data_IF_711627527373
#
_entry.id   IF_711627527373
#
_cell.length_a   1.000
_cell.length_b   1.000
_cell.length_c   1.000
_cell.angle_alpha   90.00
_cell.angle_beta   90.00
_cell.angle_gamma   90.00
#
_symmetry.space_group_name_H-M   'P 1'
#
loop_
_entity.id
_entity.type
_entity.pdbx_description
1 polymer ?
#
# COMPACT_ATOMS: atom_id res chain seq x y z
N UNK A 1 5.73 10.83 -35.29
CA UNK A 1 6.54 11.98 -34.45
C UNK A 1 5.28 12.43 -33.21
N UNK A 2 4.26 12.50 -33.76
CA UNK A 2 3.39 12.67 -32.55
C UNK A 2 2.81 11.83 -31.57
N UNK A 3 2.76 10.34 -32.19
CA UNK A 3 2.26 9.23 -30.95
C UNK A 3 3.38 8.76 -30.02
N UNK A 4 4.83 9.20 -29.82
CA UNK A 4 5.82 8.74 -29.07
C UNK A 4 5.85 10.08 -28.12
N UNK A 5 5.59 11.45 -28.11
CA UNK A 5 5.65 12.53 -27.31
C UNK A 5 4.20 12.17 -26.11
N UNK A 6 2.89 11.74 -26.93
CA UNK A 6 1.82 11.65 -26.38
C UNK A 6 2.07 10.73 -24.88
N UNK A 7 2.44 9.94 -25.58
CA UNK A 7 3.02 7.96 -24.52
C UNK A 7 3.78 8.58 -23.47
N UNK A 8 4.93 9.44 -23.97
CA UNK A 8 6.13 10.09 -22.77
C UNK A 8 5.24 11.02 -22.16
N UNK A 9 4.45 11.80 -22.38
CA UNK A 9 3.75 12.92 -21.01
C UNK A 9 2.43 12.17 -20.51
N UNK A 10 1.88 10.96 -21.13
CA UNK A 10 1.21 10.07 -20.56
C UNK A 10 2.25 9.50 -18.86
N UNK A 11 3.28 8.90 -19.82
CA UNK A 11 4.07 8.33 -18.45
C UNK A 11 4.31 9.17 -17.76
N UNK A 12 5.00 10.67 -17.58
CA UNK A 12 5.35 11.53 -17.03
C UNK A 12 3.88 12.18 -15.84
N UNK A 13 2.87 12.30 -16.95
CA UNK A 13 1.85 12.91 -16.07
C UNK A 13 1.21 11.33 -15.06
N UNK A 14 1.26 10.16 -15.09
CA UNK A 14 1.01 9.28 -14.44
C UNK A 14 1.77 8.58 -13.20
N UNK A 15 3.10 8.84 -13.35
CA UNK A 15 4.11 9.17 -12.38
C UNK A 15 3.94 10.51 -11.45
N UNK A 16 4.04 12.03 -11.86
CA UNK A 16 3.70 12.72 -10.93
C UNK A 16 1.71 12.66 -10.23
N UNK A 17 1.31 11.59 -11.07
CA UNK A 17 0.11 11.84 -10.45
C UNK A 17 0.27 10.49 -9.14
N UNK A 18 0.83 9.40 -9.49
CA UNK A 18 1.47 8.54 -8.29
C UNK A 18 2.35 8.89 -7.06
N UNK A 19 2.82 10.02 -7.50
CA UNK A 19 3.82 10.71 -6.39
C UNK A 19 2.79 11.62 -5.43
N UNK A 20 1.84 12.07 -6.04
CA UNK A 20 1.29 13.50 -5.95
C UNK A 20 -0.17 12.71 -4.84
N UNK A 21 -0.56 11.61 -5.39
CA UNK A 21 -1.64 10.92 -4.87
C UNK A 21 -0.65 9.84 -3.20
N UNK A 22 0.20 9.51 -3.76
CA UNK A 22 0.98 8.89 -2.54
C UNK A 22 1.53 9.71 -1.85
N UNK A 23 1.92 11.14 -1.81
CA UNK A 23 1.83 12.12 -0.80
C UNK A 23 0.28 12.49 -0.04
N UNK A 24 -0.56 12.59 -0.69
CA UNK A 24 -1.90 12.92 -0.72
C UNK A 24 -2.84 12.03 0.16
N UNK A 25 -2.19 10.60 0.10
CA UNK A 25 -3.16 9.39 0.99
C UNK A 25 -2.38 9.06 2.31
N UNK A 26 -1.17 9.68 2.58
CA UNK A 26 -0.23 9.51 3.74
C UNK A 26 -1.14 10.77 4.32
N UNK A 27 -1.18 12.26 4.13
CA UNK A 27 -1.61 12.88 4.39
C UNK A 27 -3.14 13.07 4.96
N UNK A 28 -3.74 12.00 4.44
CA UNK A 28 -5.50 11.84 4.37
C UNK A 28 -5.87 10.62 5.02
N UNK A 29 -5.15 9.61 4.82
CA UNK A 29 -5.10 7.83 5.84
C UNK A 29 -4.29 7.82 6.67
N UNK A 30 -2.95 8.51 7.20
CA UNK A 30 -2.22 7.99 8.22
C UNK A 30 -2.23 9.53 9.22
N UNK A 31 -2.26 10.61 8.84
CA UNK A 31 -2.64 12.03 9.49
C UNK A 31 -4.10 12.40 10.14
N UNK A 32 -5.17 11.81 9.73
CA UNK A 32 -6.53 11.92 9.97
C UNK A 32 -6.90 11.63 11.89
N UNK A 33 -5.84 10.18 12.12
CA UNK A 33 -6.21 10.00 13.24
C UNK A 33 -4.82 10.30 14.17
N UNK A 34 -4.19 11.16 13.83
CA UNK A 34 -2.77 11.24 14.78
C UNK A 34 -2.25 12.66 15.07
N UNK A 35 -2.67 13.68 16.43
CA UNK A 35 -2.16 15.10 16.37
C UNK A 35 -0.81 15.21 16.28
N UNK A 36 0.11 14.43 15.85
CA UNK A 36 1.76 14.30 16.32
C UNK A 36 2.22 14.67 14.75
N UNK A 37 2.79 16.23 15.13
CA UNK A 37 3.44 16.71 13.88
C UNK A 37 4.64 15.28 12.90
N UNK A 38 3.86 14.37 11.97
CA UNK A 38 4.92 13.77 11.42
C UNK A 38 6.26 15.03 10.59
N UNK A 39 7.20 14.50 10.80
CA UNK A 39 8.15 15.24 9.91
C UNK A 39 7.94 14.69 8.52
N UNK A 40 8.00 16.34 7.65
CA UNK A 40 7.90 16.27 6.17
C UNK A 40 9.02 15.27 5.54
N UNK A 41 9.89 15.15 6.14
CA UNK A 41 10.78 13.83 5.86
C UNK A 41 10.61 12.38 5.63
N UNK A 42 9.85 11.88 6.56
CA UNK A 42 9.48 10.82 6.67
C UNK A 42 8.05 11.00 5.56
N UNK A 43 7.05 11.81 5.34
CA UNK A 43 6.00 11.76 4.46
C UNK A 43 6.55 11.83 3.02
N UNK A 44 7.43 12.61 2.67
CA UNK A 44 8.30 12.42 1.33
C UNK A 44 8.81 11.18 1.26
N UNK A 45 9.80 10.65 2.19
CA UNK A 45 10.04 9.43 1.56
C UNK A 45 9.47 8.46 0.94
N UNK A 46 8.28 8.16 2.67
CA UNK A 46 7.40 7.56 2.22
C UNK A 46 6.35 7.64 0.64
N UNK A 47 5.82 8.59 0.40
CA UNK A 47 5.42 9.29 -0.98
C UNK A 47 6.37 8.95 -2.00
N UNK A 48 7.52 9.13 -1.85
CA UNK A 48 8.38 8.78 -2.91
C UNK A 48 8.84 7.36 -2.79
N UNK A 49 8.81 6.35 -2.15
CA UNK A 49 9.17 5.14 -2.31
C UNK A 49 7.76 4.33 -3.10
N UNK A 50 6.40 4.87 -2.53
CA UNK A 50 5.31 4.04 -3.26
C UNK A 50 5.29 4.57 -4.51
N UNK A 51 5.69 5.82 -4.94
CA UNK A 51 5.59 6.33 -5.89
C UNK A 51 6.74 5.75 -7.38
N UNK A 52 7.94 5.78 -7.03
CA UNK A 52 8.68 4.61 -7.68
C UNK A 52 8.42 3.26 -7.40
N UNK A 53 8.06 2.40 -7.07
CA UNK A 53 7.27 1.51 -6.83
C UNK A 53 5.95 0.97 -7.60
N UNK A 54 5.11 2.03 -7.52
CA UNK A 54 3.96 2.07 -8.78
C UNK A 54 4.09 2.18 -9.89
N UNK A 55 5.12 3.17 -10.12
CA UNK A 55 6.06 3.37 -11.16
C UNK A 55 6.20 2.26 -12.17
N UNK A 56 7.46 1.66 -10.86
CA UNK A 56 7.99 0.28 -11.38
C UNK A 56 6.40 -0.61 -12.29
N UNK A 57 5.45 -1.07 -11.72
CA UNK A 57 4.29 -1.23 -11.63
C UNK A 57 3.97 -1.21 -13.53
N UNK A 58 3.84 0.05 -13.51
CA UNK A 58 2.98 1.13 -14.48
C UNK A 58 3.73 0.80 -15.71
N UNK A 59 5.13 0.50 -15.70
CA UNK A 59 6.65 0.43 -16.67
C UNK A 59 6.02 -1.19 -17.10
N UNK A 60 6.15 -1.94 -16.34
CA UNK A 60 5.71 -3.31 -16.99
C UNK A 60 4.49 -3.46 -17.51
N UNK A 61 3.30 -2.70 -17.03
CA UNK A 61 2.03 -2.23 -17.85
C UNK A 61 2.07 -1.90 -19.01
N UNK A 62 2.85 -0.46 -19.32
CA UNK A 62 3.44 -0.06 -20.22
C UNK A 62 3.93 -0.92 -21.33
N UNK A 63 4.73 -1.88 -21.05
CA UNK A 63 5.70 -2.86 -21.82
C UNK A 63 4.56 -3.93 -22.36
N UNK A 64 3.94 -4.72 -21.59
CA UNK A 64 2.79 -5.44 -21.92
C UNK A 64 1.75 -5.18 -22.85
N UNK A 65 1.01 -3.82 -22.90
CA UNK A 65 0.18 -2.96 -23.75
C UNK A 65 1.17 -2.08 -25.05
N UNK A 66 2.32 -2.21 -24.88
CA UNK A 66 2.70 -1.54 -26.11
C UNK A 66 2.46 -0.29 -26.39
N UNK A 67 2.21 0.00 -25.73
CA UNK A 67 1.18 1.72 -25.52
C UNK A 67 2.63 3.09 -25.64
N UNK A 68 3.82 2.48 -24.93
CA UNK A 68 5.00 3.39 -25.44
C UNK A 68 6.04 3.33 -25.82
N UNK A 69 7.08 4.50 -26.39
CA UNK A 69 7.90 3.97 -27.63
C UNK A 69 9.09 3.07 -27.00
N UNK A 70 9.84 1.82 -27.08
CA UNK A 70 10.77 1.34 -26.43
C UNK A 70 12.09 1.99 -26.25
N UNK A 71 12.07 2.59 -26.65
CA UNK A 71 13.70 4.02 -26.19
C UNK A 71 13.73 4.73 -25.21
N UNK A 72 12.28 4.55 -24.99
CA UNK A 72 11.35 6.21 -23.43
C UNK A 72 11.28 4.74 -22.42
N UNK A 73 10.65 4.34 -22.71
CA UNK A 73 10.64 3.09 -22.02
C UNK A 73 12.12 2.26 -21.17
N UNK A 74 12.80 1.84 -22.32
CA UNK A 74 13.94 2.03 -22.08
C UNK A 74 15.02 2.80 -21.37
N UNK A 75 14.44 4.07 -21.02
CA UNK A 75 15.35 5.56 -20.26
C UNK A 75 14.53 5.45 -19.09
N UNK A 76 13.14 5.23 -19.01
CA UNK A 76 12.35 5.43 -17.35
C UNK A 76 12.53 4.20 -16.83
N UNK A 77 12.89 2.82 -17.43
CA UNK A 77 12.64 1.78 -16.29
C UNK A 77 14.17 2.11 -15.45
N UNK A 78 15.33 2.43 -16.48
CA UNK A 78 16.88 2.56 -15.55
C UNK A 78 16.86 3.33 -14.58
N UNK A 79 16.27 4.56 -14.99
CA UNK A 79 16.49 5.81 -13.80
C UNK A 79 14.96 5.57 -13.12
N UNK A 80 14.19 4.76 -13.10
CA UNK A 80 13.23 4.54 -12.19
C UNK A 80 13.84 3.35 -10.91
N UNK A 81 14.77 2.53 -11.99
CA UNK A 81 15.31 1.16 -10.60
C UNK A 81 16.86 2.12 -9.99
N UNK A 82 17.39 2.99 -11.01
CA UNK A 82 18.38 3.66 -10.10
C UNK A 82 18.18 4.75 -8.84
N UNK A 83 16.78 5.78 -9.40
CA UNK A 83 16.22 5.87 -7.91
C UNK A 83 15.93 5.18 -7.20
N UNK A 84 15.08 4.05 -6.56
CA UNK A 84 14.48 2.78 -6.24
C UNK A 84 15.92 1.87 -5.11
N UNK A 85 16.36 1.81 -6.08
CA UNK A 85 17.94 1.23 -5.35
C UNK A 85 18.91 2.27 -4.78
N UNK A 86 18.81 4.01 -4.92
CA UNK A 86 19.37 4.66 -4.09
C UNK A 86 18.76 4.79 -2.85
N UNK A 87 17.14 4.88 -2.99
CA UNK A 87 16.33 5.01 -1.99
C UNK A 87 16.48 4.37 -0.92
N UNK A 88 16.45 3.02 -1.52
CA UNK A 88 16.56 1.98 -0.50
C UNK A 88 18.03 1.78 0.27
N UNK A 89 18.93 1.28 -0.54
CA UNK A 89 20.64 1.32 0.12
C UNK A 89 21.00 2.60 0.48
N UNK A 90 20.99 3.66 0.06
CA UNK A 90 21.27 5.03 0.76
C UNK A 90 20.65 5.71 1.83
N UNK A 91 19.05 6.43 1.06
CA UNK A 91 18.60 7.16 1.62
C UNK A 91 17.61 6.80 2.96
N UNK A 92 16.88 5.58 2.68
CA UNK A 92 16.15 4.65 3.89
C UNK A 92 17.16 4.43 4.94
N UNK A 93 18.32 3.96 4.82
CA UNK A 93 19.05 3.25 6.22
C UNK A 93 19.79 4.65 6.72
N UNK A 94 20.22 5.53 5.66
CA UNK A 94 20.92 6.70 6.44
C UNK A 94 19.93 7.42 7.44
N UNK A 95 18.51 7.83 6.57
CA UNK A 95 17.81 8.30 7.70
C UNK A 95 17.21 7.88 8.79
N UNK A 96 16.94 6.56 8.90
CA UNK A 96 16.77 5.56 9.99
C UNK A 96 17.97 5.88 11.10
N UNK A 97 19.74 5.41 10.68
CA UNK A 97 20.59 5.79 11.30
C UNK A 97 20.74 7.03 12.49
N UNK A 98 20.41 8.27 11.35
CA UNK A 98 20.24 9.44 11.73
C UNK A 98 19.19 9.96 12.95
N UNK A 99 18.07 9.25 12.67
CA UNK A 99 17.17 9.57 13.58
C UNK A 99 17.31 9.09 14.76
N UNK A 100 17.98 7.34 14.39
CA UNK A 100 17.90 7.05 15.78
C UNK A 100 19.17 7.77 16.78
N UNK A 101 20.05 7.51 16.03
CA UNK A 101 21.29 8.34 16.76
C UNK A 101 21.14 9.90 17.31
N UNK A 102 20.51 10.90 16.83
CA UNK A 102 19.82 11.88 17.38
C UNK A 102 18.52 11.75 18.60
N UNK A 103 17.57 10.81 18.33
CA UNK A 103 16.65 10.58 19.57
C UNK A 103 17.28 9.64 20.35
N UNK A 104 17.82 8.75 20.28
CA UNK A 104 18.57 7.74 21.24
C UNK A 104 19.26 8.30 22.01
N UNK A 105 20.62 8.86 21.40
CA UNK A 105 21.83 9.05 21.98
C UNK A 105 21.74 10.74 22.51
N UNK A 106 21.08 11.53 21.79
CA UNK A 106 21.20 12.96 22.54
C UNK A 106 22.62 13.67 21.79
N UNK A 107 22.89 13.04 20.32
CA UNK A 107 24.33 13.81 20.09
C UNK A 107 24.69 14.78 19.34
N UNK A 108 25.78 15.62 19.93
CA UNK A 108 25.54 17.31 18.43
C UNK A 108 25.67 16.75 17.29
N UNK A 109 24.90 17.24 16.47
CA UNK A 109 24.68 17.42 15.31
C UNK A 109 25.84 16.78 14.33
N UNK A 110 26.73 17.82 14.65
CA UNK A 110 27.90 17.10 13.93
C UNK A 110 28.92 15.63 14.35
N UNK A 111 28.65 15.27 15.16
CA UNK A 111 29.11 13.99 16.00
C UNK A 111 28.25 12.77 15.29
N UNK A 112 27.03 13.22 15.12
CA UNK A 112 25.47 12.38 15.08
C UNK A 112 26.04 12.40 13.30
N UNK A 113 26.27 13.43 12.48
CA UNK A 113 26.01 12.95 11.50
C UNK A 113 27.16 12.17 10.84
N UNK A 114 28.92 12.52 11.36
CA UNK A 114 29.97 11.31 11.23
C UNK A 114 29.45 9.80 11.56
N UNK A 115 28.97 9.84 12.92
CA UNK A 115 28.75 8.28 13.30
C UNK A 115 27.73 7.69 12.36
N UNK A 116 26.69 8.73 12.34
CA UNK A 116 25.82 7.79 10.64
C UNK A 116 26.49 7.79 9.73
N UNK A 117 27.24 8.31 9.03
CA UNK A 117 28.19 8.08 7.72
C UNK A 117 28.51 6.62 7.85
N UNK A 118 30.05 6.51 9.26
CA UNK A 118 30.24 5.73 9.26
C UNK A 118 29.49 4.63 9.55
N UNK A 119 28.43 4.31 10.10
CA UNK A 119 27.69 3.08 10.18
C UNK A 119 26.99 2.82 8.73
N UNK A 120 27.05 3.74 8.30
CA UNK A 120 25.95 3.64 6.77
C UNK A 120 26.69 3.23 5.78
N UNK A 121 28.72 3.93 5.97
CA UNK A 121 29.32 2.98 5.19
C UNK A 121 29.60 1.65 5.56
N UNK A 122 29.69 1.20 6.86
CA UNK A 122 29.66 0.08 7.54
C UNK A 122 28.73 -1.13 6.81
N UNK A 123 27.28 -0.17 7.31
CA UNK A 123 26.26 -0.92 6.14
C UNK A 123 26.37 -1.53 4.82
N UNK A 124 26.88 -0.44 3.67
CA UNK A 124 27.42 -0.62 2.71
C UNK A 124 28.70 -1.66 2.37
N UNK A 125 29.37 -1.96 3.33
CA UNK A 125 30.51 -2.66 2.86
C UNK A 125 29.73 -4.44 3.55
N UNK A 126 29.04 -4.37 4.75
CA UNK A 126 28.08 -5.35 5.02
C UNK A 126 27.29 -6.08 4.01
N UNK A 127 27.05 -4.96 3.10
CA UNK A 127 25.94 -5.06 2.14
C UNK A 127 26.51 -5.98 0.64
N UNK A 128 27.86 -5.29 0.66
CA UNK A 128 29.03 -5.47 -0.47
C UNK A 128 29.35 -7.47 -0.36
N UNK A 129 29.59 -7.24 1.18
CA UNK A 129 30.40 -8.19 1.60
C UNK A 129 29.50 -9.68 1.34
N UNK A 130 27.99 -9.51 1.97
CA UNK A 130 27.23 -10.30 2.04
C UNK A 130 26.49 -10.49 -0.04
N UNK A 131 26.89 -10.12 -0.67
CA UNK A 131 26.71 -10.13 -2.63
C UNK A 131 27.89 -10.51 -2.85
N UNK A 132 29.20 -11.00 -2.30
CA UNK A 132 30.36 -11.60 -2.78
C UNK A 132 30.26 -13.15 -2.42
N UNK A 133 29.12 -13.36 -1.37
CA UNK A 133 29.83 -14.61 -0.65
C UNK A 133 28.55 -15.72 -1.52
N UNK A 134 27.59 -14.84 -1.70
CA UNK A 134 26.45 -15.42 -2.86
C UNK A 134 26.18 -15.86 -3.98
N UNK A 135 27.85 -15.96 -4.24
CA UNK A 135 27.91 -16.99 -5.68
C UNK A 135 27.65 -16.13 -7.19
N UNK A 136 27.81 -14.64 -6.98
CA UNK A 136 27.65 -13.89 -8.25
C UNK A 136 29.11 -13.61 -9.27
N UNK A 137 29.32 -13.96 -10.05
CA UNK A 137 30.81 -14.14 -10.57
C UNK A 137 31.50 -12.55 -10.37
N UNK A 138 32.79 -12.68 -9.89
CA UNK A 138 33.51 -11.21 -9.56
C UNK A 138 34.28 -10.99 -10.44
N UNK A 139 33.40 -10.03 -11.37
CA UNK A 139 34.25 -9.43 -12.49
C UNK A 139 35.39 -8.68 -11.58
N UNK A 140 36.52 -9.29 -11.78
CA UNK A 140 38.18 -8.69 -11.60
C UNK A 140 38.62 -7.37 -10.65
N UNK A 141 38.70 -7.49 -9.57
CA UNK A 141 38.58 -6.11 -8.42
C UNK A 141 40.67 -5.83 -9.09
N UNK A 142 40.60 -5.04 -10.50
CA UNK A 142 41.15 -4.13 -10.53
C UNK A 142 41.13 -2.60 -9.66
N UNK A 143 41.86 -2.60 -8.32
CA UNK A 143 41.73 -1.16 -7.73
C UNK A 143 41.59 0.01 -8.25
N UNK A 144 40.22 0.23 -9.25
CA UNK A 144 39.97 1.39 -10.15
C UNK A 144 38.76 1.77 -9.57
N UNK A 145 38.95 3.32 -9.47
CA UNK A 145 37.37 3.72 -9.09
C UNK A 145 36.17 3.21 -9.81
N UNK A 146 36.41 2.60 -11.42
CA UNK A 146 35.54 1.95 -12.61
C UNK A 146 35.22 0.36 -11.56
N UNK A 147 35.82 -0.27 -10.80
CA UNK A 147 35.34 -1.43 -10.55
C UNK A 147 34.38 -0.90 -8.84
N UNK A 148 34.45 0.11 -8.56
CA UNK A 148 33.28 0.48 -7.79
C UNK A 148 32.35 1.00 -8.42
N UNK A 149 32.30 1.10 -9.21
CA UNK A 149 30.95 1.49 -10.16
C UNK A 149 30.70 0.04 -11.17
N UNK A 150 31.48 -0.79 -11.31
CA UNK A 150 30.76 -2.20 -11.61
C UNK A 150 30.30 -3.09 -10.68
N UNK A 151 30.98 -2.67 -9.40
CA UNK A 151 29.77 -3.20 -8.15
C UNK A 151 28.65 -2.52 -7.80
N UNK A 152 28.40 -1.20 -8.42
CA UNK A 152 27.46 -0.68 -8.88
C UNK A 152 26.58 -1.09 -10.50
N UNK A 153 26.97 -1.96 -10.68
CA UNK A 153 25.91 -2.87 -12.04
C UNK A 153 24.53 -2.39 -11.72
N UNK A 154 24.13 -2.01 -11.91
CA UNK A 154 22.07 -2.04 -11.87
C UNK A 154 21.79 -3.22 -11.76
N UNK A 155 21.74 -3.85 -12.61
CA UNK A 155 21.57 -5.58 -12.21
C UNK A 155 21.59 -6.29 -11.29
N UNK A 156 23.11 -5.81 -10.86
CA UNK A 156 23.62 -6.89 -9.37
C UNK A 156 23.34 -6.44 -8.51
N UNK A 157 23.01 -4.64 -8.21
CA UNK A 157 22.86 -3.99 -6.91
C UNK A 157 20.92 -4.61 -7.16
N UNK A 158 20.55 -4.63 -7.80
CA UNK A 158 18.66 -5.01 -8.15
C UNK A 158 18.90 -7.03 -7.27
N UNK A 159 19.61 -7.65 -8.23
CA UNK A 159 19.58 -8.87 -7.91
C UNK A 159 19.83 -9.29 -6.16
N UNK A 160 20.80 -8.46 -5.90
CA UNK A 160 21.19 -8.78 -4.18
C UNK A 160 20.33 -7.94 -3.69
N UNK A 161 19.62 -6.93 -3.61
CA UNK A 161 18.28 -6.45 -2.78
C UNK A 161 17.67 -7.09 -3.50
N UNK A 162 17.14 -8.11 -4.27
CA UNK A 162 15.95 -8.57 -4.58
C UNK A 162 16.09 -9.99 -3.49
N UNK A 163 17.01 -10.75 -3.49
CA UNK A 163 17.14 -12.00 -2.85
C UNK A 163 17.43 -11.75 -1.33
N UNK A 164 17.90 -10.70 -1.03
CA UNK A 164 17.45 -10.34 0.60
C UNK A 164 16.16 -9.70 0.97
N UNK A 165 15.15 -9.32 -0.04
CA UNK A 165 14.32 -8.66 0.29
C UNK A 165 13.24 -10.02 0.03
N UNK A 166 13.09 -10.79 -0.87
CA UNK A 166 12.42 -12.42 -1.00
C UNK A 166 12.39 -12.60 0.13
N UNK A 167 13.60 -12.83 0.44
CA UNK A 167 14.13 -14.38 1.83
C UNK A 167 13.79 -13.24 2.97
N UNK A 168 13.74 -12.06 3.39
CA UNK A 168 12.95 -11.42 4.50
C UNK A 168 11.78 -11.45 4.42
N UNK A 169 10.77 -11.73 2.96
CA UNK A 169 9.50 -11.44 2.32
C UNK A 169 8.78 -12.89 3.46
N UNK A 170 9.98 -14.04 2.78
CA UNK A 170 9.57 -15.47 2.92
C UNK A 170 9.59 -15.92 4.68
N UNK A 171 10.71 -15.13 5.13
CA UNK A 171 10.61 -14.98 6.86
C UNK A 171 9.20 -14.53 7.60
N UNK A 172 8.89 -13.26 6.76
CA UNK A 172 8.10 -12.27 7.46
C UNK A 172 6.37 -13.48 7.33
N UNK A 173 6.40 -14.01 6.32
CA UNK A 173 5.37 -14.71 5.63
C UNK A 173 4.92 -16.18 6.47
N UNK A 174 5.97 -16.66 6.36
CA UNK A 174 5.99 -17.75 6.90
C UNK A 174 6.09 -17.86 8.67
N UNK A 175 6.18 -16.05 9.33
CA UNK A 175 5.82 -16.04 11.02
C UNK A 175 4.30 -15.79 11.00
N UNK A 176 4.36 -15.13 9.94
CA UNK A 176 2.24 -14.79 10.19
C UNK A 176 1.61 -15.85 9.68
N UNK A 177 2.48 -16.89 8.77
CA UNK A 177 1.15 -18.17 8.58
C UNK A 177 1.56 -18.81 9.77
N UNK A 178 1.94 -18.64 10.57
CA UNK A 178 2.43 -19.27 11.98
C UNK A 178 1.37 -19.03 13.71
N UNK A 179 2.35 -17.74 13.21
CA UNK A 179 0.98 -16.59 14.22
C UNK A 179 -0.39 -16.22 14.10
N UNK A 180 -0.65 -16.66 12.67
CA UNK A 180 -2.21 -16.19 12.45
C UNK A 180 -3.04 -17.08 12.92
N UNK A 181 -2.77 -18.92 13.07
CA UNK A 181 -3.04 -19.67 13.28
C UNK A 181 -3.10 -19.84 15.05
N UNK A 182 -1.97 -19.08 15.88
CA UNK A 182 -1.99 -19.14 17.10
C UNK A 182 -2.79 -18.39 17.52
N UNK A 183 -3.42 -16.74 17.26
CA UNK A 183 -4.04 -16.24 17.80
C UNK A 183 -5.73 -16.66 17.56
N UNK A 184 -5.38 -17.03 16.71
CA UNK A 184 -7.07 -17.85 15.91
C UNK A 184 -7.42 -19.16 16.65
N UNK A 185 -6.79 -20.27 16.67
CA UNK A 185 -7.02 -21.32 17.94
C UNK A 185 -7.30 -20.99 19.10
N UNK A 186 -6.57 -19.82 19.91
CA UNK A 186 -7.50 -19.82 20.77
C UNK A 186 -8.84 -19.60 20.61
N UNK A 187 -9.48 -18.38 19.46
CA UNK A 187 -10.63 -18.45 19.04
C UNK A 187 -11.19 -19.89 18.71
N UNK A 188 -11.11 -20.88 18.24
CA UNK A 188 -11.37 -22.24 17.49
C UNK A 188 -11.22 -23.18 18.96
N UNK A 189 -10.41 -23.38 19.70
CA UNK A 189 -10.35 -23.75 21.13
C UNK A 189 -11.03 -23.08 22.16
N UNK A 190 -11.63 -22.28 22.73
CA UNK A 190 -12.10 -21.76 23.52
C UNK A 190 -13.88 -22.79 23.25
N UNK A 191 -13.78 -23.70 24.20
CA UNK A 191 -14.89 -24.90 24.59
C UNK A 191 -15.81 -23.51 25.05
N UNK A 192 -17.02 -23.53 23.54
CA UNK A 192 -17.98 -22.69 23.68
C UNK A 192 -18.94 -23.50 24.93
N UNK A 193 -19.29 -22.76 25.83
CA UNK A 193 -20.64 -22.79 27.25
C UNK A 193 -21.68 -22.72 26.67
N UNK A 194 -22.33 -24.03 27.25
CA UNK A 194 -23.84 -24.37 26.38
C UNK A 194 -24.61 -23.19 27.03
N UNK A 195 -24.42 -22.38 27.80
CA UNK A 195 -25.58 -20.95 28.22
C UNK A 195 -24.76 -19.86 27.00
N UNK A 196 -23.47 -20.06 25.85
CA UNK A 196 -23.26 -19.43 25.18
C UNK A 196 -24.03 -19.46 23.84
N UNK A 197 -24.15 -21.30 23.81
CA UNK A 197 -24.76 -21.83 22.43
C UNK A 197 -26.71 -21.14 22.64
N UNK A 198 -26.80 -21.65 24.16
CA UNK A 198 -28.45 -21.11 24.41
C UNK A 198 -28.57 -19.70 23.49
N UNK A 199 -27.58 -18.87 24.11
CA UNK A 199 -28.19 -17.02 23.97
C UNK A 199 -27.81 -17.12 22.29
N UNK A 200 -26.64 -17.68 21.89
CA UNK A 200 -26.75 -17.33 20.13
C UNK A 200 -27.83 -18.63 19.70
N UNK A 201 -28.90 -19.24 19.93
CA UNK A 201 -29.50 -20.12 19.35
C UNK A 201 -31.02 -18.91 19.48
N UNK A 202 -30.97 -18.55 20.68
CA UNK A 202 -31.97 -17.42 20.96
C UNK A 202 -32.14 -16.05 19.69
N UNK A 203 -30.88 -15.82 19.31
CA UNK A 203 -30.94 -14.77 18.63
C UNK A 203 -31.09 -15.04 17.59
N UNK A 204 -30.70 -16.19 16.86
CA UNK A 204 -30.66 -17.02 15.75
C UNK A 204 -32.49 -17.22 15.38
N UNK A 205 -32.83 -17.59 16.66
CA UNK A 205 -34.89 -17.27 16.48
C UNK A 205 -35.24 -15.77 16.29
N UNK A 206 -34.58 -15.45 16.82
CA UNK A 206 -35.01 -13.63 17.13
C UNK A 206 -34.59 -13.06 15.83
N UNK A 207 -33.32 -13.26 15.20
CA UNK A 207 -33.35 -12.95 13.33
C UNK A 207 -34.08 -14.08 12.34
N UNK A 208 -34.18 -14.80 12.68
CA UNK A 208 -35.34 -15.36 11.82
C UNK A 208 -36.56 -14.96 11.63
N UNK A 209 -37.21 -15.06 13.06
CA UNK A 209 -38.10 -14.11 13.01
C UNK A 209 -38.64 -13.07 12.61
N UNK A 210 -37.87 -12.33 12.68
CA UNK A 210 -37.35 -10.60 12.44
C UNK A 210 -37.32 -10.52 10.61
N UNK A 211 -36.41 -11.76 9.89
CA UNK A 211 -36.66 -12.08 8.40
C UNK A 211 -38.09 -12.36 7.81
N UNK A 212 -38.84 -13.22 8.42
CA UNK A 212 -39.84 -14.04 8.20
C UNK A 212 -41.15 -12.60 8.03
N UNK A 213 -41.11 -11.90 8.90
CA UNK A 213 -42.05 -10.88 9.04
C UNK A 213 -41.85 -9.39 8.57
N UNK A 214 -40.70 -9.37 7.78
CA UNK A 214 -39.86 -8.53 6.79
C UNK A 214 -40.27 -9.03 5.43
N UNK A 215 -40.60 -10.16 5.48
CA UNK A 215 -40.68 -11.01 3.85
C UNK A 215 -42.26 -10.85 4.10
N UNK A 216 -43.34 -11.20 5.27
CA UNK A 216 -44.68 -10.75 5.05
C UNK A 216 -45.20 -9.54 4.79
N UNK A 217 -44.39 -8.56 5.34
CA UNK A 217 -44.71 -7.26 5.12
C UNK A 217 -44.55 -6.75 3.76
N UNK A 218 -43.71 -7.00 3.34
CA UNK A 218 -42.97 -7.01 1.65
C UNK A 218 -44.26 -6.97 0.59
N UNK A 219 -44.52 -8.97 0.89
CA UNK A 219 -45.44 -9.48 -0.20
C UNK A 219 -46.62 -8.73 0.77
N UNK A 220 -47.50 -7.94 1.37
CA UNK A 220 -48.31 -7.69 2.06
C UNK A 220 -48.43 -5.61 0.93
N UNK A 221 -47.28 -5.13 1.28
CA UNK A 221 -46.78 -4.04 0.46
C UNK A 221 -47.24 -4.35 -1.20
N UNK A 222 -46.57 -5.49 -2.12
CA UNK A 222 -46.63 -6.22 -3.25
C UNK A 222 -48.17 -6.22 -3.92
N UNK A 223 -49.09 -6.67 -2.87
CA UNK A 223 -50.40 -7.08 -2.94
C UNK A 223 -51.15 -5.73 -2.90
N UNK A 224 -51.00 -4.64 -1.96
CA UNK A 224 -51.55 -3.65 -2.04
C UNK A 224 -51.02 -2.71 -3.34
N UNK A 225 -49.84 -2.49 -3.77
CA UNK A 225 -49.39 -2.05 -4.95
C UNK A 225 -49.85 -2.52 -6.36
N UNK A 226 -50.41 -4.14 -5.85
CA UNK A 226 -50.79 -4.79 -7.24
C UNK A 226 -52.64 -4.01 -6.91
N UNK A 227 -53.17 -3.99 -6.11
CA UNK A 227 -54.52 -3.54 -5.69
C UNK A 227 -54.84 -1.98 -6.43
N UNK A 228 -53.61 -1.17 -5.22
CA UNK A 228 -53.69 0.38 -5.86
C UNK A 228 -53.54 0.30 -7.77
N UNK A 229 -52.02 -0.30 -8.42
CA UNK A 229 -52.44 0.09 -9.42
C UNK A 229 -53.54 -0.97 -10.24
N UNK A 230 -54.40 -2.01 -10.04
CA UNK A 230 -55.33 -2.00 -10.67
C UNK A 230 -56.47 -0.98 -10.62
N UNK A 231 -56.28 -0.20 -9.63
CA UNK A 231 -57.63 1.23 -9.10
C UNK A 231 -56.85 2.18 -10.19
N UNK A 232 -56.01 2.25 -10.38
CA UNK A 232 -55.08 3.01 -10.94
C UNK A 232 -55.13 3.45 -11.95
N UNK A 233 -55.15 2.30 -13.22
CA UNK A 233 -55.74 1.87 -14.53
C UNK A 233 -56.94 2.48 -14.87
N UNK A 234 -57.64 3.67 -14.45
CA UNK A 234 -58.73 4.43 -14.60
C UNK A 234 -58.83 5.32 -14.62
N UNK A 235 -57.93 6.29 -14.67
CA UNK A 235 -57.92 7.87 -14.23
C UNK A 235 -55.89 8.69 -15.00
N UNK A 236 -56.53 9.26 -15.52
CA UNK A 236 -55.63 10.48 -16.17
C UNK A 236 -55.22 11.13 -15.44
N UNK A 237 -53.88 11.80 -15.54
CA UNK A 237 -53.37 12.46 -14.78
C UNK A 237 -54.23 14.25 -14.41
N UNK A 238 -54.41 14.68 -13.55
CA UNK A 238 -54.74 16.14 -12.93
C UNK A 238 -54.36 16.65 -11.41
N UNK A 239 -53.22 17.11 -12.04
CA UNK A 239 -52.69 19.01 -10.72
C UNK A 239 -52.81 18.54 -9.54
N UNK A 240 -52.11 18.55 -9.03
CA UNK A 240 -51.63 19.15 -6.84
C UNK A 240 -50.62 19.28 -6.07
N UNK A 241 -49.75 20.29 -6.84
CA UNK A 241 -48.57 20.90 -5.89
C UNK A 241 -49.15 20.89 -4.72
N UNK A 242 -48.57 20.33 -3.57
CA UNK A 242 -48.17 21.45 -2.60
C UNK A 242 -47.97 20.71 -1.39
N UNK A 243 -47.13 20.82 -0.06
CA UNK A 243 -46.83 20.55 1.26
C UNK A 243 -46.85 19.34 1.47
N UNK A 244 -45.71 18.71 2.30
CA UNK A 244 -45.05 19.87 3.20
C UNK A 244 -43.90 19.33 4.48
N UNK A 245 -42.88 18.85 4.70
CA UNK A 245 -42.57 19.19 6.05
C UNK A 245 -42.93 17.97 7.22
N UNK A 246 -41.61 17.53 7.66
CA UNK A 246 -40.86 17.03 8.46
C UNK A 246 -41.76 16.47 9.80
N UNK A 247 -41.00 15.83 10.78
CA UNK A 247 -40.67 15.64 12.26
C UNK A 247 -40.89 14.08 12.31
N UNK A 248 -39.92 13.49 13.05
CA UNK A 248 -39.24 13.98 13.94
C UNK A 248 -39.19 12.94 14.97
N UNK A 249 -37.84 12.68 16.40
CA UNK A 249 -37.90 11.69 17.29
C UNK A 249 -38.75 10.30 17.26
N UNK A 250 -38.13 9.56 17.91
CA UNK A 250 -37.76 9.44 18.96
C UNK A 250 -37.72 8.44 20.12
N UNK A 251 -37.03 7.29 20.38
CA UNK A 251 -37.10 6.32 21.34
C UNK A 251 -36.11 5.27 21.23
#
# INVERSE_FOLDING_TARGET
MSGGVLGALFAVGSAGGLFLGGHQFLKHSLCTGSHHEISTLVSTLFAGTFALSAGLLLLVLYEILGVVQEDFLRLHWRFNLWCVVLLLLVVLPFVHIYTFLSQSLGAPPGRAVAVSLFLHACLLYAFYRFGDKAGAPSVDSSGTFSGWLGLFTMAQAVSRVGVIGVTMLGVLSGFGAVNFPYCNLSLFMRHVTDAEMAALERRLLQATETAVQRKKKAALLEMELEMAGATGAGRNPVSGVGGGARAGAGG
#
